data_IF_952846076963
#
_entry.id   IF_952846076963
#
_cell.length_a   1.000
_cell.length_b   1.000
_cell.length_c   1.000
_cell.angle_alpha   90.00
_cell.angle_beta   90.00
_cell.angle_gamma   90.00
#
_symmetry.space_group_name_H-M   'P 1'
#
loop_
_entity.id
_entity.type
_entity.pdbx_description
1 polymer ?
#
# COMPACT_ATOMS: atom_id res chain seq x y z
N UNK A 1 11.52 -13.01 61.57
CA UNK A 1 10.68 -13.91 60.29
C UNK A 1 9.46 -12.96 59.78
N UNK A 2 8.75 -12.25 60.08
CA UNK A 2 7.80 -11.87 59.20
C UNK A 2 7.59 -11.16 58.04
N UNK A 3 8.93 -10.01 58.24
CA UNK A 3 9.16 -9.26 57.37
C UNK A 3 9.61 -9.54 55.89
N UNK A 4 10.53 -10.38 55.79
CA UNK A 4 11.03 -10.92 54.13
C UNK A 4 9.50 -11.52 53.51
N UNK A 5 8.39 -11.86 54.02
CA UNK A 5 7.13 -12.40 53.18
C UNK A 5 6.87 -11.35 52.43
N UNK A 6 7.01 -9.92 53.00
CA UNK A 6 5.68 -8.40 52.83
C UNK A 6 7.18 -7.80 51.55
N UNK A 7 8.21 -8.38 51.85
CA UNK A 7 9.63 -7.39 50.68
C UNK A 7 9.05 -8.59 49.52
N UNK A 8 9.20 -10.01 49.86
CA UNK A 8 8.54 -10.81 48.27
C UNK A 8 7.02 -10.37 47.93
N UNK A 9 6.01 -10.63 48.29
CA UNK A 9 5.12 -9.83 47.94
C UNK A 9 5.08 -8.45 47.24
N UNK A 10 5.64 -7.44 47.64
CA UNK A 10 6.16 -6.31 47.31
C UNK A 10 7.12 -6.56 45.99
N UNK A 11 7.77 -7.28 45.75
CA UNK A 11 8.45 -7.73 44.93
C UNK A 11 7.79 -8.06 43.53
N UNK A 12 7.26 -8.96 44.36
CA UNK A 12 6.30 -9.99 43.03
C UNK A 12 5.14 -9.28 42.36
N UNK A 13 4.44 -8.16 42.78
CA UNK A 13 3.45 -7.26 42.65
C UNK A 13 3.90 -6.12 41.93
N UNK A 14 5.60 -5.47 41.89
CA UNK A 14 6.18 -5.05 41.36
C UNK A 14 6.41 -5.65 39.80
N UNK A 15 7.06 -7.56 39.66
CA UNK A 15 7.51 -7.91 38.49
C UNK A 15 5.71 -8.44 38.07
N UNK A 16 4.39 -8.00 38.31
CA UNK A 16 3.56 -8.43 37.45
C UNK A 16 2.85 -7.22 37.04
N UNK A 17 3.47 -5.80 38.12
CA UNK A 17 3.17 -4.27 37.23
C UNK A 17 4.12 -4.02 35.80
N UNK A 18 5.06 -4.65 35.46
CA UNK A 18 6.17 -3.87 34.61
C UNK A 18 6.01 -4.83 33.48
N UNK A 19 4.91 -5.40 32.71
CA UNK A 19 4.35 -5.67 31.52
C UNK A 19 3.65 -4.40 31.07
N UNK A 20 2.68 -3.72 32.28
CA UNK A 20 2.12 -2.45 32.35
C UNK A 20 2.73 -1.43 31.46
N UNK A 21 4.23 -1.30 31.52
CA UNK A 21 4.72 -0.30 31.25
C UNK A 21 5.27 -0.10 29.99
N UNK A 22 5.19 -1.88 29.73
CA UNK A 22 5.32 -1.89 28.07
C UNK A 22 4.41 -1.66 27.52
N UNK A 23 3.07 -1.41 27.68
CA UNK A 23 1.89 -0.67 27.23
C UNK A 23 1.92 0.53 26.76
N UNK A 24 2.99 1.39 27.59
CA UNK A 24 3.32 2.79 27.65
C UNK A 24 4.52 2.56 26.69
N UNK A 25 4.44 2.29 25.04
CA UNK A 25 4.83 2.73 23.86
C UNK A 25 4.52 4.19 24.26
N UNK A 26 5.33 5.32 24.00
CA UNK A 26 5.61 6.62 23.79
C UNK A 26 5.88 6.25 22.36
N UNK A 27 5.28 5.87 21.48
CA UNK A 27 5.19 6.00 20.01
C UNK A 27 3.62 7.25 20.28
N UNK A 28 3.39 8.04 20.41
CA UNK A 28 3.09 9.06 20.20
C UNK A 28 2.50 9.49 18.99
N UNK A 29 1.55 9.37 18.33
CA UNK A 29 1.12 9.43 16.63
C UNK A 29 2.05 10.04 15.56
N UNK A 30 2.83 8.97 15.43
CA UNK A 30 3.79 9.30 14.08
C UNK A 30 3.88 10.44 13.23
N UNK A 31 2.24 10.78 12.96
CA UNK A 31 1.78 11.30 12.23
C UNK A 31 2.26 12.93 12.40
N UNK A 32 2.01 13.55 13.49
CA UNK A 32 2.30 14.80 13.79
C UNK A 32 4.17 15.49 14.06
N UNK A 33 4.83 14.55 14.15
CA UNK A 33 6.25 14.91 14.51
C UNK A 33 7.13 15.08 13.38
N UNK A 34 6.68 16.19 12.59
CA UNK A 34 7.37 16.88 11.55
C UNK A 34 9.40 17.04 12.25
N UNK A 35 10.44 16.64 12.15
CA UNK A 35 11.60 16.70 13.33
C UNK A 35 12.56 17.33 11.40
N UNK A 36 12.84 18.96 11.89
CA UNK A 36 13.12 19.69 10.79
C UNK A 36 14.65 19.59 10.83
N UNK A 37 15.05 18.77 9.55
CA UNK A 37 16.69 18.72 9.16
C UNK A 37 16.54 19.78 8.91
N UNK A 38 18.10 20.07 9.00
CA UNK A 38 18.98 21.14 9.21
C UNK A 38 19.22 21.35 7.53
N UNK A 39 18.08 22.75 7.11
CA UNK A 39 18.43 23.45 6.08
C UNK A 39 17.11 23.05 5.47
N UNK A 40 16.07 23.19 6.23
CA UNK A 40 14.30 23.61 6.06
C UNK A 40 13.72 22.52 5.37
N UNK A 41 14.68 20.66 4.96
CA UNK A 41 13.70 19.74 4.81
C UNK A 41 12.93 19.46 5.89
N UNK A 42 11.22 19.14 5.93
CA UNK A 42 10.53 18.49 6.65
C UNK A 42 11.32 16.74 6.74
N UNK A 43 11.70 16.46 7.67
CA UNK A 43 12.07 14.72 7.62
C UNK A 43 10.60 14.25 7.95
N UNK A 44 9.57 13.90 7.67
CA UNK A 44 8.45 12.56 7.69
C UNK A 44 9.21 11.57 8.57
N UNK A 45 8.33 11.40 9.27
CA UNK A 45 8.80 10.25 10.68
C UNK A 45 8.80 8.57 9.41
N UNK A 46 9.89 7.77 9.49
CA UNK A 46 9.94 6.65 8.92
C UNK A 46 8.14 5.52 8.73
N UNK A 47 7.50 5.83 9.32
CA UNK A 47 5.85 5.35 9.39
C UNK A 47 5.17 5.98 8.49
N UNK A 48 5.26 7.60 8.38
CA UNK A 48 4.57 8.74 7.17
C UNK A 48 4.95 8.18 5.92
N UNK A 49 6.46 8.11 5.96
CA UNK A 49 6.66 7.63 4.79
C UNK A 49 6.74 6.43 4.19
N UNK A 50 6.93 5.45 5.09
CA UNK A 50 6.09 4.05 4.57
C UNK A 50 4.76 3.89 4.28
N UNK A 51 3.97 4.83 5.37
CA UNK A 51 2.76 4.82 4.97
C UNK A 51 2.29 5.42 2.88
N UNK A 52 2.70 6.10 2.89
CA UNK A 52 3.10 6.76 1.42
C UNK A 52 3.36 6.35 0.57
N UNK A 53 4.56 5.71 0.23
CA UNK A 53 5.02 4.93 -0.50
C UNK A 53 4.37 3.60 -0.87
N UNK A 54 3.84 2.58 0.42
CA UNK A 54 2.99 1.79 0.09
C UNK A 54 1.87 1.78 -0.27
N UNK A 55 1.20 3.40 0.24
CA UNK A 55 -0.43 3.72 -0.67
C UNK A 55 0.10 4.14 -2.57
N UNK A 56 1.48 4.66 -2.47
CA UNK A 56 1.89 4.91 -4.13
C UNK A 56 2.03 3.84 -4.73
N UNK A 57 2.40 2.70 -3.87
CA UNK A 57 2.99 1.31 -5.07
C UNK A 57 1.56 0.77 -5.56
N UNK A 58 0.59 0.49 -4.63
CA UNK A 58 -0.38 -0.09 -4.79
C UNK A 58 -1.13 1.11 -5.60
N UNK A 59 -1.57 2.10 -5.55
CA UNK A 59 -1.97 2.80 -7.00
C UNK A 59 -1.78 2.97 -7.91
N UNK A 60 -0.05 3.27 -8.19
CA UNK A 60 0.56 3.35 -9.40
C UNK A 60 0.05 2.42 -10.87
N UNK A 61 0.13 0.93 -10.17
CA UNK A 61 -0.52 0.43 -11.50
C UNK A 61 -1.89 0.38 -11.92
N UNK A 62 -2.84 0.62 -11.27
CA UNK A 62 -3.88 1.07 -11.56
C UNK A 62 -4.28 2.19 -12.32
N UNK A 63 -3.45 3.25 -12.02
CA UNK A 63 -3.60 4.62 -12.36
C UNK A 63 -2.37 4.18 -13.88
N UNK A 64 -1.12 3.60 -14.06
CA UNK A 64 -0.74 3.57 -15.14
C UNK A 64 -2.01 2.87 -16.52
N UNK A 65 -2.72 2.08 -15.66
CA UNK A 65 -3.71 1.27 -16.47
C UNK A 65 -4.85 2.13 -17.12
N UNK A 66 -5.37 3.40 -16.14
CA UNK A 66 -6.62 4.24 -16.36
C UNK A 66 -5.84 5.27 -17.50
N UNK A 67 -4.39 5.72 -17.26
CA UNK A 67 -4.25 6.68 -18.31
C UNK A 67 -3.71 6.14 -19.97
N UNK A 68 -3.57 4.97 -19.49
CA UNK A 68 -3.32 4.19 -21.15
C UNK A 68 -4.19 3.24 -21.89
N UNK A 69 -4.40 2.66 -23.51
CA UNK A 69 -5.55 2.31 -24.21
C UNK A 69 -6.08 0.93 -23.81
N UNK A 70 -5.57 0.49 -22.05
CA UNK A 70 -6.14 -0.79 -21.53
C UNK A 70 -7.76 -0.38 -21.38
N UNK A 71 -8.18 1.10 -20.72
CA UNK A 71 -9.56 2.00 -20.59
C UNK A 71 -10.32 1.39 -21.07
N UNK A 72 -10.21 1.94 -23.07
CA UNK A 72 -10.64 1.50 -23.69
C UNK A 72 -11.18 0.44 -24.67
N UNK A 73 -10.11 -0.35 -24.54
CA UNK A 73 -10.34 -1.84 -24.74
C UNK A 73 -11.11 -2.82 -23.97
N UNK A 74 -11.23 -2.65 -22.87
CA UNK A 74 -11.93 -3.37 -22.10
C UNK A 74 -13.13 -3.09 -21.91
N UNK A 75 -13.33 -2.38 -22.18
CA UNK A 75 -14.74 -1.54 -22.26
C UNK A 75 -15.41 -1.58 -22.75
N UNK A 76 -14.79 -1.82 -24.28
CA UNK A 76 -15.59 -2.17 -25.49
C UNK A 76 -15.69 -3.92 -25.57
N UNK A 77 -14.64 -4.72 -25.25
CA UNK A 77 -14.62 -5.75 -24.97
C UNK A 77 -15.91 -6.40 -23.83
N UNK A 78 -16.09 -5.99 -22.82
CA UNK A 78 -17.05 -6.22 -21.83
C UNK A 78 -18.32 -5.43 -22.46
N UNK A 79 -18.73 -4.32 -23.74
CA UNK A 79 -20.19 -4.30 -24.24
C UNK A 79 -19.94 -5.37 -24.92
N UNK A 80 -18.99 -5.84 -26.00
CA UNK A 80 -19.40 -6.64 -26.62
C UNK A 80 -19.61 -7.85 -26.38
N UNK A 81 -18.96 -8.73 -25.00
CA UNK A 81 -19.53 -9.81 -24.27
C UNK A 81 -21.69 -9.73 -23.66
N UNK A 82 -21.63 -8.46 -23.73
CA UNK A 82 -22.99 -8.60 -22.86
C UNK A 82 -23.71 -8.67 -24.68
N UNK A 83 -22.98 -8.14 -25.28
CA UNK A 83 -23.79 -7.98 -26.72
C UNK A 83 -24.27 -9.20 -27.41
N UNK A 84 -23.34 -10.25 -26.67
CA UNK A 84 -23.59 -11.88 -27.40
C UNK A 84 -25.16 -12.54 -26.36
N UNK A 85 -25.49 -11.91 -25.55
CA UNK A 85 -26.47 -12.77 -24.94
C UNK A 85 -26.25 -14.15 -24.46
N UNK A 86 -24.79 -14.71 -23.87
CA UNK A 86 -24.36 -16.09 -23.72
C UNK A 86 -24.07 -15.45 -22.06
N UNK A 87 -24.20 -16.35 -21.49
CA UNK A 87 -24.71 -16.12 -19.87
C UNK A 87 -23.02 -16.31 -19.24
N UNK A 88 -22.11 -16.83 -19.66
CA UNK A 88 -21.12 -16.70 -18.84
C UNK A 88 -19.91 -16.86 -19.89
N UNK A 89 -19.90 -16.95 -21.43
CA UNK A 89 -19.33 -17.07 -22.58
C UNK A 89 -18.05 -15.54 -22.96
N UNK A 90 -16.90 -15.13 -23.03
CA UNK A 90 -15.97 -15.07 -22.50
C UNK A 90 -16.19 -14.99 -20.92
N UNK A 91 -15.17 -15.47 -20.30
CA UNK A 91 -14.61 -14.83 -18.65
C UNK A 91 -13.46 -13.96 -18.29
N UNK A 92 -14.15 -13.14 -17.28
CA UNK A 92 -13.67 -11.63 -16.81
C UNK A 92 -12.21 -11.94 -17.27
N UNK A 93 -11.92 -12.54 -16.41
CA UNK A 93 -9.65 -13.01 -16.48
C UNK A 93 -9.70 -13.10 -18.27
N UNK A 94 -10.37 -13.76 -18.85
CA UNK A 94 -9.73 -13.86 -20.22
C UNK A 94 -9.88 -12.85 -20.85
N UNK A 95 -10.62 -11.63 -20.85
CA UNK A 95 -11.44 -10.65 -21.63
C UNK A 95 -9.75 -9.23 -20.90
N UNK A 96 -9.47 -9.80 -19.80
CA UNK A 96 -8.45 -9.08 -19.23
C UNK A 96 -6.89 -8.99 -19.82
N UNK A 97 -7.21 -10.33 -19.67
CA UNK A 97 -5.63 -11.00 -20.42
C UNK A 97 -5.29 -10.43 -21.97
N UNK A 98 -6.49 -10.42 -22.52
CA UNK A 98 -6.53 -9.76 -23.81
C UNK A 98 -6.43 -8.63 -23.89
N UNK A 99 -7.19 -7.85 -23.12
CA UNK A 99 -7.17 -6.33 -22.98
C UNK A 99 -5.38 -5.63 -22.56
N UNK A 100 -4.40 -6.13 -21.93
CA UNK A 100 -3.69 -6.20 -21.58
C UNK A 100 -2.64 -6.68 -22.62
N UNK A 101 -2.50 -7.28 -23.18
CA UNK A 101 -1.69 -7.85 -24.20
C UNK A 101 -1.76 -7.00 -25.40
N UNK A 102 -3.18 -6.75 -25.89
CA UNK A 102 -3.44 -5.51 -26.69
C UNK A 102 -2.98 -4.43 -26.52
N UNK A 103 -3.00 -3.61 -25.33
CA UNK A 103 -2.26 -2.27 -24.34
C UNK A 103 -1.03 -2.60 -24.97
N UNK A 104 0.18 -3.76 -24.63
CA UNK A 104 1.49 -3.38 -24.40
C UNK A 104 1.41 -3.49 -26.54
N UNK A 105 0.97 -4.29 -27.26
CA UNK A 105 1.26 -4.32 -27.83
C UNK A 105 1.28 -2.79 -28.67
N UNK A 106 0.08 -1.81 -28.63
CA UNK A 106 0.27 -0.64 -29.39
C UNK A 106 0.65 0.35 -28.21
N UNK A 107 1.18 0.32 -26.90
CA UNK A 107 1.93 1.37 -26.56
C UNK A 107 3.47 1.04 -26.35
N UNK A 108 3.95 -0.36 -27.49
CA UNK A 108 5.06 -0.15 -27.54
C UNK A 108 6.06 1.00 -28.02
N UNK A 109 5.33 1.79 -28.93
CA UNK A 109 6.69 2.65 -29.23
C UNK A 109 6.68 3.99 -28.24
N UNK A 110 5.54 4.13 -27.31
CA UNK A 110 5.35 5.18 -26.08
C UNK A 110 6.43 4.54 -24.94
N UNK A 111 6.33 2.95 -24.95
CA UNK A 111 7.24 2.72 -23.93
C UNK A 111 9.15 3.21 -24.87
N UNK A 112 9.09 3.18 -25.77
CA UNK A 112 10.52 3.25 -26.74
C UNK A 112 10.80 4.89 -26.53
N UNK A 113 9.64 5.55 -26.85
CA UNK A 113 10.01 6.82 -26.21
C UNK A 113 10.42 7.13 -25.10
N UNK A 114 9.96 6.67 -23.81
CA UNK A 114 10.12 7.06 -22.50
C UNK A 114 11.66 6.48 -22.41
N UNK A 115 11.84 5.70 -23.02
CA UNK A 115 13.34 4.65 -22.85
C UNK A 115 14.51 5.85 -23.42
N UNK A 116 14.38 6.39 -24.49
CA UNK A 116 15.20 7.61 -25.55
C UNK A 116 15.05 8.79 -24.67
N UNK A 117 13.88 9.65 -24.41
CA UNK A 117 13.87 10.21 -23.66
C UNK A 117 14.02 10.82 -22.03
N UNK A 118 13.79 9.73 -21.39
CA UNK A 118 13.93 10.03 -19.80
C UNK A 118 15.57 9.78 -19.36
#
# INVERSE_FOLDING_TARGET
>A
MKTADRARGLILLLLVLSPLAAWAQAGGLPMITSTPGAGGGQTYTLSVQTLLTLTALTFIPAALLMMTSFTRIIIVLSLLRHALGTQTSPPNQVLIGLALFLSFFIMSPVIDRIHSEA
#
